data_IF_965819894418
#
_entry.id   IF_965819894418
#
_cell.length_a   1.000
_cell.length_b   1.000
_cell.length_c   1.000
_cell.angle_alpha   90.00
_cell.angle_beta   90.00
_cell.angle_gamma   90.00
#
_symmetry.space_group_name_H-M   'P 1'
#
loop_
_entity.id
_entity.type
_entity.pdbx_description
1 polymer ?
#
# COMPACT_ATOMS: atom_id res chain seq x y z
N UNK A 1 13.40 10.11 -12.56
CA UNK A 1 12.66 11.13 -13.53
C UNK A 1 11.28 11.00 -13.17
N UNK A 2 10.52 11.93 -13.53
CA UNK A 2 9.03 12.10 -12.93
C UNK A 2 8.24 12.32 -14.71
N UNK A 3 7.20 11.01 -14.24
CA UNK A 3 7.19 10.77 -15.39
C UNK A 3 5.58 11.50 -16.12
N UNK A 4 5.30 12.18 -17.15
CA UNK A 4 4.11 12.61 -17.39
C UNK A 4 3.33 12.02 -18.54
N UNK A 5 1.87 12.58 -18.80
CA UNK A 5 0.98 11.99 -19.30
C UNK A 5 1.38 11.33 -20.97
N UNK A 6 2.01 11.85 -21.29
CA UNK A 6 3.11 11.48 -22.59
C UNK A 6 3.82 10.48 -22.67
N UNK A 7 4.40 9.86 -21.79
CA UNK A 7 5.36 8.99 -21.59
C UNK A 7 5.39 7.22 -22.13
N UNK A 8 4.00 7.54 -22.28
CA UNK A 8 3.50 5.64 -22.62
C UNK A 8 4.66 5.16 -23.67
N UNK A 9 5.01 3.78 -23.33
CA UNK A 9 5.57 3.27 -24.18
C UNK A 9 5.52 1.63 -23.92
N UNK A 10 5.06 0.46 -24.50
CA UNK A 10 5.56 -0.63 -24.82
C UNK A 10 7.49 -1.33 -24.49
N UNK A 11 8.17 -0.09 -24.45
CA UNK A 11 9.32 -0.13 -24.52
C UNK A 11 9.78 0.61 -23.49
N UNK A 12 11.31 0.56 -22.84
CA UNK A 12 11.97 1.46 -21.72
C UNK A 12 11.68 3.39 -21.97
N UNK A 13 11.13 3.59 -20.96
CA UNK A 13 10.86 5.14 -20.96
C UNK A 13 12.02 5.86 -20.83
N UNK A 14 13.36 5.53 -20.30
CA UNK A 14 14.29 6.04 -20.21
C UNK A 14 15.77 4.99 -20.28
N UNK A 15 16.82 5.33 -20.67
CA UNK A 15 17.81 4.23 -20.42
C UNK A 15 18.22 3.36 -19.11
N UNK A 16 17.53 3.55 -18.25
CA UNK A 16 17.51 2.47 -17.14
C UNK A 16 16.60 1.91 -17.26
N UNK A 17 15.68 1.65 -18.27
CA UNK A 17 15.06 0.38 -18.36
C UNK A 17 14.10 0.19 -17.74
N UNK A 18 13.10 1.93 -16.89
CA UNK A 18 11.94 1.96 -16.42
C UNK A 18 10.80 1.86 -17.61
N UNK A 19 9.70 1.13 -17.33
CA UNK A 19 8.25 1.16 -18.09
C UNK A 19 7.06 1.49 -17.34
N UNK A 20 6.40 2.44 -18.50
CA UNK A 20 5.04 2.51 -18.09
C UNK A 20 4.45 2.39 -19.18
N UNK A 21 3.50 0.97 -18.80
CA UNK A 21 2.50 0.99 -19.58
C UNK A 21 1.22 0.79 -19.31
N UNK A 22 0.03 1.50 -20.02
CA UNK A 22 -1.21 2.06 -19.86
C UNK A 22 -1.76 1.69 -21.03
N UNK A 23 -2.96 1.63 -21.09
CA UNK A 23 -4.01 1.86 -22.10
C UNK A 23 -4.88 3.24 -21.64
N UNK A 24 -4.95 4.07 -22.55
CA UNK A 24 -5.26 5.73 -22.12
C UNK A 24 -4.26 6.49 -21.46
N UNK A 25 -4.51 7.39 -20.92
CA UNK A 25 -3.47 9.07 -20.44
C UNK A 25 -4.09 9.17 -18.98
N UNK A 26 -2.84 8.82 -18.14
CA UNK A 26 -2.98 9.15 -16.81
C UNK A 26 -3.42 10.51 -16.83
N UNK A 27 -4.18 10.84 -16.02
CA UNK A 27 -4.53 11.94 -14.96
C UNK A 27 -3.30 12.66 -14.99
N UNK A 28 -3.53 14.40 -15.11
CA UNK A 28 -2.19 15.54 -15.45
C UNK A 28 -1.60 15.13 -13.34
N UNK A 29 -2.74 15.26 -12.54
CA UNK A 29 -2.26 14.96 -11.01
C UNK A 29 -1.55 13.32 -10.62
N UNK A 30 -1.40 12.55 -11.67
CA UNK A 30 -0.82 11.97 -11.06
C UNK A 30 0.60 11.94 -11.10
N UNK A 31 1.63 11.38 -10.34
CA UNK A 31 2.75 11.67 -10.12
C UNK A 31 4.09 10.39 -9.72
N UNK A 32 4.40 9.48 -10.85
CA UNK A 32 5.51 8.59 -10.66
C UNK A 32 6.67 8.87 -10.79
N UNK A 33 7.33 8.64 -9.96
CA UNK A 33 8.75 8.41 -9.62
C UNK A 33 9.90 7.57 -9.83
N UNK A 34 10.58 7.57 -10.72
CA UNK A 34 11.67 6.70 -10.59
C UNK A 34 13.29 7.03 -9.97
N UNK A 35 13.52 6.64 -9.28
CA UNK A 35 15.09 6.49 -8.62
C UNK A 35 15.56 5.68 -9.50
N UNK A 36 15.45 4.48 -9.19
CA UNK A 36 16.32 3.23 -10.08
C UNK A 36 15.92 2.48 -11.27
N UNK A 37 16.64 1.19 -11.64
CA UNK A 37 16.15 0.45 -12.84
C UNK A 37 15.47 -0.27 -13.08
N UNK A 38 14.73 -0.33 -14.13
CA UNK A 38 13.88 -1.72 -14.62
C UNK A 38 12.62 -2.01 -13.99
N UNK A 39 12.08 -0.98 -13.32
CA UNK A 39 11.09 -0.54 -12.62
C UNK A 39 9.86 -0.89 -13.50
N UNK A 40 9.07 -1.06 -13.34
CA UNK A 40 7.36 -1.64 -14.39
C UNK A 40 6.73 -1.39 -13.56
N UNK A 41 5.72 -0.04 -14.18
CA UNK A 41 4.23 0.36 -13.95
C UNK A 41 3.02 0.27 -14.78
N UNK A 42 2.09 -0.96 -14.68
CA UNK A 42 1.33 -1.69 -15.54
C UNK A 42 -0.04 -1.25 -14.74
N UNK A 43 -0.93 -0.52 -15.68
CA UNK A 43 -2.43 -0.22 -15.63
C UNK A 43 -3.05 -0.51 -16.75
N UNK A 44 -3.87 -1.65 -16.06
CA UNK A 44 -4.79 -2.38 -17.47
C UNK A 44 -6.38 -1.06 -17.50
N UNK A 45 -6.65 -1.03 -18.61
CA UNK A 45 -7.36 -0.33 -19.58
C UNK A 45 -7.63 1.44 -18.30
N UNK A 46 -8.68 1.80 -18.84
CA UNK A 46 -9.02 2.89 -18.85
C UNK A 46 -9.57 3.64 -17.15
N UNK A 47 -8.06 3.56 -16.53
CA UNK A 47 -8.22 4.38 -15.20
C UNK A 47 -8.15 4.97 -14.74
N UNK A 48 -9.12 6.04 -13.76
CA UNK A 48 -9.27 7.21 -13.48
C UNK A 48 -8.46 7.08 -12.13
N UNK A 49 -6.95 7.93 -12.38
CA UNK A 49 -6.54 7.78 -11.02
C UNK A 49 -6.56 9.43 -10.21
N UNK A 50 -7.08 9.42 -9.39
CA UNK A 50 -7.24 10.95 -8.91
C UNK A 50 -6.19 11.15 -7.33
N UNK A 51 -5.10 11.86 -7.82
CA UNK A 51 -4.29 11.78 -6.58
C UNK A 51 -3.36 10.93 -6.08
N UNK A 52 -2.87 10.24 -7.32
CA UNK A 52 -2.07 8.99 -7.28
C UNK A 52 -0.24 9.49 -7.33
N UNK A 53 0.06 8.95 -6.16
CA UNK A 53 1.73 9.15 -6.54
C UNK A 53 2.41 7.89 -6.12
N UNK A 54 3.51 7.61 -7.19
CA UNK A 54 3.74 6.31 -7.03
C UNK A 54 5.38 6.72 -6.90
N UNK A 55 6.21 6.31 -5.61
CA UNK A 55 7.95 6.53 -5.69
C UNK A 55 8.50 4.79 -5.78
N UNK A 56 9.17 5.17 -6.92
CA UNK A 56 9.69 3.70 -7.37
C UNK A 56 11.38 3.89 -6.41
N UNK A 57 12.08 3.52 -5.45
CA UNK A 57 12.99 4.04 -4.45
C UNK A 57 14.13 2.86 -5.11
N UNK A 58 13.73 1.64 -5.72
CA UNK A 58 14.72 0.43 -5.92
C UNK A 58 14.68 0.64 -7.22
N UNK A 59 15.08 -1.16 -7.62
CA UNK A 59 15.71 -1.19 -8.83
C UNK A 59 14.68 -2.65 -9.29
N UNK A 60 14.43 -2.94 -9.94
CA UNK A 60 13.64 -4.01 -10.28
C UNK A 60 11.95 -4.35 -9.94
N UNK A 61 11.20 -3.25 -9.57
CA UNK A 61 10.15 -3.43 -8.90
C UNK A 61 8.99 -3.19 -9.51
N UNK A 62 7.80 -4.03 -9.01
CA UNK A 62 6.77 -3.83 -10.15
C UNK A 62 5.58 -3.16 -9.48
N UNK A 63 5.03 -2.67 -9.80
CA UNK A 63 3.07 -2.14 -10.26
C UNK A 63 2.28 -2.57 -10.49
N UNK A 64 1.57 -3.23 -10.22
CA UNK A 64 0.17 -3.02 -11.46
C UNK A 64 -0.67 -2.89 -10.95
N UNK A 65 -2.23 -2.33 -11.88
CA UNK A 65 -3.30 -1.46 -11.37
C UNK A 65 -4.19 -2.51 -12.73
N UNK A 66 -5.47 -3.11 -12.06
CA UNK A 66 -6.06 -3.76 -13.10
C UNK A 66 -7.19 -2.29 -13.38
N UNK A 67 -7.93 -2.79 -14.63
CA UNK A 67 -9.05 -1.85 -14.63
C UNK A 67 -10.21 -1.53 -13.34
N UNK A 68 -10.53 -0.39 -13.80
CA UNK A 68 -11.91 -0.29 -13.16
C UNK A 68 -13.05 0.17 -13.90
N UNK A 69 -13.99 -0.14 -13.64
CA UNK A 69 -15.64 0.49 -13.76
C UNK A 69 -15.73 1.69 -14.22
N UNK A 70 -16.75 2.16 -14.96
CA UNK A 70 -16.78 3.18 -15.54
C UNK A 70 -17.07 4.14 -14.31
N UNK A 71 -15.86 5.48 -13.89
CA UNK A 71 -16.82 6.60 -12.92
C UNK A 71 -16.20 5.71 -11.66
N UNK A 72 -15.90 4.99 -11.77
CA UNK A 72 -14.86 4.44 -10.14
C UNK A 72 -13.41 5.33 -10.61
N UNK A 73 -13.07 5.67 -9.34
CA UNK A 73 -11.77 6.26 -8.96
C UNK A 73 -10.85 5.47 -7.58
N UNK A 74 -9.44 5.05 -8.40
CA UNK A 74 -8.20 4.94 -7.60
C UNK A 74 -7.47 5.85 -6.96
N UNK A 75 -7.31 6.28 -6.03
CA UNK A 75 -5.94 7.43 -5.11
C UNK A 75 -5.03 6.52 -3.99
N UNK A 76 -3.96 6.95 -4.51
CA UNK A 76 -2.85 6.02 -4.07
C UNK A 76 -1.07 7.21 -3.46
N UNK A 77 -0.97 6.41 -2.61
CA UNK A 77 0.19 6.65 -2.39
C UNK A 77 1.42 5.30 -1.82
N UNK A 78 2.52 5.45 -2.62
CA UNK A 78 3.07 3.94 -2.99
C UNK A 78 4.45 4.18 -2.78
N UNK A 79 5.34 3.76 -1.83
CA UNK A 79 6.24 3.97 -1.86
C UNK A 79 7.10 2.61 -1.86
N UNK A 80 7.52 2.21 -3.44
CA UNK A 80 8.04 0.91 -4.08
C UNK A 80 9.68 0.66 -3.85
N UNK A 81 9.83 -0.40 -2.96
CA UNK A 81 11.44 -0.73 -2.46
C UNK A 81 12.05 -2.09 -3.65
N UNK A 82 12.97 -1.97 -3.65
CA UNK A 82 14.13 -2.80 -4.52
C UNK A 82 13.03 -4.02 -4.68
N UNK A 83 12.90 -4.64 -5.80
CA UNK A 83 12.26 -6.00 -5.86
C UNK A 83 11.18 -5.94 -5.46
N UNK A 84 10.66 -4.89 -5.21
CA UNK A 84 8.84 -5.39 -4.11
C UNK A 84 7.77 -5.33 -5.30
N UNK A 85 6.83 -5.96 -5.29
CA UNK A 85 5.86 -6.23 -6.27
C UNK A 85 4.36 -5.67 -5.12
N UNK A 86 3.72 -4.71 -5.81
CA UNK A 86 2.25 -4.38 -5.38
C UNK A 86 1.62 -4.63 -6.45
N UNK A 87 0.24 -5.73 -6.62
CA UNK A 87 -0.99 -5.99 -7.05
C UNK A 87 -2.17 -5.76 -6.76
N UNK A 88 -2.56 -4.53 -7.33
CA UNK A 88 -3.46 -4.17 -7.23
C UNK A 88 -4.91 -4.37 -8.07
N UNK A 89 -5.77 -5.70 -7.75
CA UNK A 89 -7.14 -6.14 -8.69
C UNK A 89 -7.85 -5.02 -9.63
N UNK A 90 -8.73 -5.68 -10.37
CA UNK A 90 -9.81 -4.94 -11.04
C UNK A 90 -10.53 -4.84 -10.15
N UNK A 91 -11.59 -3.28 -10.40
CA UNK A 91 -12.39 -2.48 -9.52
C UNK A 91 -12.23 -3.01 -8.15
N UNK A 92 -11.02 -2.61 -7.67
CA UNK A 92 -10.49 -2.02 -6.34
C UNK A 92 -10.87 -0.58 -6.21
N UNK A 93 -11.99 -0.12 -4.79
CA UNK A 93 -11.90 1.23 -4.84
C UNK A 93 -11.51 1.99 -3.38
N UNK A 94 -10.91 3.00 -3.51
CA UNK A 94 -10.66 4.34 -2.16
C UNK A 94 -11.57 4.89 -1.85
N UNK A 95 -11.98 5.09 -0.47
CA UNK A 95 -12.79 6.25 -0.60
C UNK A 95 -11.90 7.86 -0.19
N UNK A 96 -10.10 7.25 -0.06
CA UNK A 96 -9.19 8.19 0.09
C UNK A 96 -8.27 7.47 0.04
N UNK A 97 -6.75 8.30 0.01
CA UNK A 97 -5.99 8.14 -0.41
C UNK A 97 -5.60 6.85 0.06
N UNK A 98 -5.01 5.68 -0.61
CA UNK A 98 -4.66 4.07 0.19
C UNK A 98 -2.67 4.42 0.28
N UNK A 99 -2.66 4.44 1.21
CA UNK A 99 -0.61 4.52 1.88
C UNK A 99 -0.63 3.17 1.27
N UNK A 100 0.72 2.67 0.76
CA UNK A 100 1.43 1.27 0.81
C UNK A 100 2.67 1.47 0.71
N UNK A 101 3.42 0.96 1.57
CA UNK A 101 4.93 1.30 2.08
C UNK A 101 4.96 -0.66 2.27
N UNK A 102 6.41 -0.77 1.26
CA UNK A 102 6.89 -2.21 1.32
C UNK A 102 8.61 -1.65 1.75
N UNK A 103 8.98 -2.68 2.05
CA UNK A 103 10.39 -2.89 1.92
C UNK A 103 11.00 -3.94 0.81
N UNK A 104 12.35 -4.15 0.76
CA UNK A 104 13.60 -5.06 -0.26
C UNK A 104 12.63 -6.38 -0.35
N UNK A 105 11.75 -6.59 -1.45
CA UNK A 105 11.29 -7.48 -1.94
C UNK A 105 10.11 -8.01 -1.46
N UNK A 106 9.20 -7.28 -0.89
CA UNK A 106 7.86 -7.64 -0.18
C UNK A 106 6.75 -7.81 -1.56
N UNK A 107 6.08 -8.25 -1.38
CA UNK A 107 4.97 -8.22 -1.92
C UNK A 107 3.22 -8.03 -1.49
N UNK A 108 2.75 -6.86 -2.27
CA UNK A 108 1.53 -6.70 -1.62
C UNK A 108 0.80 -6.78 -2.85
N UNK A 109 -0.57 -7.94 -2.37
CA UNK A 109 -1.51 -8.53 -3.19
C UNK A 109 -2.97 -7.33 -2.49
N UNK A 110 -3.62 -7.10 -3.19
CA UNK A 110 -5.00 -6.74 -3.12
C UNK A 110 -5.98 -7.00 -4.20
N UNK A 111 -6.95 -7.98 -3.98
CA UNK A 111 -7.76 -8.93 -4.60
C UNK A 111 -9.06 -8.04 -5.28
N UNK A 112 -9.32 -8.76 -6.38
CA UNK A 112 -10.36 -7.36 -7.21
C UNK A 112 -11.68 -7.12 -6.81
N UNK A 113 -12.27 -5.95 -6.74
CA UNK A 113 -13.41 -5.74 -6.58
C UNK A 113 -13.72 -5.23 -4.87
N UNK A 114 -12.20 -5.30 -4.05
CA UNK A 114 -12.26 -4.68 -2.62
C UNK A 114 -12.12 -3.31 -2.50
N UNK A 115 -12.81 -2.90 -1.42
CA UNK A 115 -13.01 -1.22 -0.96
C UNK A 115 -12.47 -0.86 -0.03
N UNK A 116 -11.73 0.37 -0.05
CA UNK A 116 -10.48 0.54 0.91
C UNK A 116 -11.00 2.66 1.43
N UNK A 117 -11.56 2.24 2.68
CA UNK A 117 -12.46 3.14 3.05
C UNK A 117 -11.20 4.48 3.59
N UNK A 118 -11.50 5.56 4.45
CA UNK A 118 -10.86 6.74 4.68
C UNK A 118 -9.42 6.03 5.46
N UNK A 119 -8.20 6.63 5.31
CA UNK A 119 -7.12 6.48 6.38
C UNK A 119 -6.58 4.62 6.22
N UNK A 120 -6.88 4.31 5.07
CA UNK A 120 -6.20 2.71 5.20
C UNK A 120 -4.38 2.62 5.05
N UNK A 121 -3.60 2.53 5.71
CA UNK A 121 -2.58 2.09 4.88
C UNK A 121 -1.72 0.43 4.92
N UNK A 122 -1.34 0.71 4.23
CA UNK A 122 -0.52 -1.48 4.16
C UNK A 122 0.50 -0.89 4.16
N UNK A 123 1.49 -1.99 5.66
CA UNK A 123 2.62 -1.72 5.86
C UNK A 123 3.44 -3.21 5.67
N UNK A 124 3.99 -3.41 4.43
CA UNK A 124 5.17 -4.85 4.09
C UNK A 124 5.87 -4.45 4.46
N UNK A 125 6.52 -4.40 5.37
CA UNK A 125 8.11 -3.74 6.19
C UNK A 125 7.84 -4.47 7.61
N UNK A 126 8.04 -5.87 7.88
CA UNK A 126 8.77 -6.31 8.83
C UNK A 126 9.73 -5.70 9.68
N UNK A 127 10.57 -5.03 9.34
CA UNK A 127 11.71 -4.60 10.05
C UNK A 127 11.56 -3.95 11.60
N UNK A 128 10.37 -3.58 12.17
CA UNK A 128 9.59 -2.98 13.17
C UNK A 128 9.41 -3.53 14.09
N UNK A 129 9.32 -5.28 14.04
CA UNK A 129 9.30 -6.00 15.22
C UNK A 129 9.91 -5.84 16.93
N UNK A 130 8.95 -5.57 17.57
CA UNK A 130 9.68 -5.88 19.09
C UNK A 130 9.58 -7.40 19.45
N UNK A 131 10.48 -7.80 19.60
CA UNK A 131 11.01 -9.41 20.07
C UNK A 131 11.63 -9.88 19.07
N UNK A 132 12.64 -10.67 19.59
CA UNK A 132 13.43 -12.01 18.81
C UNK A 132 12.91 -12.92 17.90
N UNK A 133 12.84 -12.79 16.45
CA UNK A 133 13.16 -15.01 15.64
C UNK A 133 13.70 -13.84 14.14
N UNK A 134 14.45 -13.94 13.65
CA UNK A 134 15.29 -13.21 12.08
C UNK A 134 14.58 -14.10 10.95
N UNK A 135 14.82 -15.44 11.11
CA UNK A 135 14.37 -16.40 10.33
C UNK A 135 12.84 -16.74 9.74
N UNK A 136 12.02 -15.96 10.23
CA UNK A 136 10.48 -16.05 9.76
C UNK A 136 9.53 -14.44 9.25
N UNK A 137 10.98 -13.99 8.49
CA UNK A 137 10.23 -12.92 7.81
C UNK A 137 9.47 -12.88 7.15
N UNK A 138 8.04 -12.46 6.85
CA UNK A 138 6.95 -12.03 6.28
C UNK A 138 6.54 -10.70 5.92
N UNK A 139 7.27 -10.36 4.53
CA UNK A 139 7.17 -8.96 4.46
C UNK A 139 5.69 -8.83 3.19
N UNK A 140 5.27 -10.09 3.08
CA UNK A 140 4.31 -10.14 2.11
C UNK A 140 3.01 -10.00 2.65
N UNK A 141 1.87 -9.22 2.30
CA UNK A 141 0.63 -8.81 2.47
C UNK A 141 -0.57 -9.62 1.58
N UNK A 142 -1.37 -10.07 1.97
CA UNK A 142 -2.55 -10.51 1.22
C UNK A 142 -3.57 -9.87 1.54
N UNK A 143 -4.46 -9.19 0.85
CA UNK A 143 -6.06 -9.28 0.93
C UNK A 143 -6.72 -9.85 -0.59
N UNK A 144 -7.91 -10.37 -0.07
CA UNK A 144 -8.75 -11.15 -0.80
C UNK A 144 -9.13 -10.47 -1.37
N UNK A 145 -10.56 -11.14 -2.63
CA UNK A 145 -11.32 -10.58 -3.50
C UNK A 145 -12.74 -10.08 -2.32
N UNK A 146 -12.75 -8.92 -2.88
CA UNK A 146 -14.49 -8.36 -2.14
C UNK A 146 -14.13 -7.90 -0.76
N UNK A 147 -13.12 -7.86 -0.27
CA UNK A 147 -12.50 -7.28 0.83
C UNK A 147 -13.12 -5.62 1.09
N UNK A 148 -13.74 -5.83 2.29
CA UNK A 148 -13.74 -4.08 2.38
C UNK A 148 -13.72 -3.90 3.93
N UNK A 149 -12.33 -2.70 3.81
CA UNK A 149 -11.90 -2.75 5.00
C UNK A 149 -12.43 -0.79 5.33
N UNK A 150 -13.26 -0.50 6.01
CA UNK A 150 -14.45 0.61 6.43
C UNK A 150 -13.47 2.17 6.85
N UNK A 151 -12.65 2.19 7.53
CA UNK A 151 -11.70 2.98 7.69
C UNK A 151 -10.17 2.91 8.46
N UNK A 152 -9.07 4.16 8.92
CA UNK A 152 -8.27 3.64 9.65
C UNK A 152 -7.46 2.50 10.10
N UNK A 153 -7.33 2.24 9.49
CA UNK A 153 -7.28 0.22 9.39
C UNK A 153 -5.69 0.28 8.50
N UNK A 154 -4.57 -0.16 9.42
CA UNK A 154 -3.52 -0.89 9.23
C UNK A 154 -3.10 -2.49 9.01
N UNK A 155 -2.75 -2.64 7.53
CA UNK A 155 -3.02 -4.04 7.42
C UNK A 155 -0.87 -4.16 7.88
N UNK A 156 -0.14 -4.76 8.13
CA UNK A 156 0.85 -5.29 8.62
C UNK A 156 1.08 -6.33 7.62
N UNK A 157 2.86 -6.23 7.80
CA UNK A 157 3.55 -7.36 7.29
C UNK A 157 3.10 -8.71 7.65
N UNK A 158 2.88 -9.96 6.90
CA UNK A 158 2.44 -11.25 7.53
C UNK A 158 0.94 -11.17 7.30
N UNK A 159 0.29 -10.13 7.29
CA UNK A 159 -1.23 -10.53 7.09
C UNK A 159 -1.84 -10.82 5.93
N UNK A 160 -2.93 -11.97 5.99
CA UNK A 160 -3.35 -12.78 4.92
C UNK A 160 -4.83 -12.32 4.88
N UNK A 161 -5.51 -11.49 4.81
CA UNK A 161 -7.23 -11.48 4.89
C UNK A 161 -7.86 -12.22 4.01
N UNK A 162 -8.67 -13.65 4.33
CA UNK A 162 -9.53 -13.65 3.17
C UNK A 162 -10.56 -13.19 2.21
N UNK A 163 -11.18 -13.52 1.44
CA UNK A 163 -12.11 -13.07 0.26
C UNK A 163 -13.45 -12.86 1.32
N UNK A 164 -13.59 -11.92 0.80
CA UNK A 164 -15.18 -11.50 1.38
C UNK A 164 -14.92 -10.93 2.57
N UNK A 165 -13.73 -10.60 3.38
CA UNK A 165 -13.74 -10.13 4.77
C UNK A 165 -13.55 -8.59 4.72
N UNK A 166 -14.75 -8.29 5.73
CA UNK A 166 -15.14 -7.23 6.17
C UNK A 166 -14.47 -6.74 7.55
N UNK A 167 -13.23 -5.42 7.53
CA UNK A 167 -12.48 -4.91 8.49
C UNK A 167 -13.46 -3.72 9.01
N UNK A 168 -13.62 -3.73 10.69
CA UNK A 168 -14.14 -2.85 10.86
C UNK A 168 -12.97 -2.14 11.71
N UNK A 169 -12.37 -0.95 11.72
CA UNK A 169 -11.39 -0.61 12.77
C UNK A 169 -11.19 1.06 12.86
N UNK A 170 -11.24 1.63 14.58
CA UNK A 170 -9.87 1.96 15.18
C UNK A 170 -10.76 1.53 16.41
N UNK A 171 -9.35 1.32 17.38
CA UNK A 171 -10.24 0.48 18.88
C UNK A 171 -11.19 2.04 19.18
N UNK A 172 -12.13 1.50 19.89
CA UNK A 172 -12.90 2.05 20.19
C UNK A 172 -12.91 2.26 21.94
N UNK A 173 -12.12 3.11 22.68
CA UNK A 173 -12.49 3.59 24.27
C UNK A 173 -13.42 3.88 24.48
N UNK A 174 -14.53 3.34 25.21
CA UNK A 174 -15.55 4.25 25.76
C UNK A 174 -15.04 4.28 27.50
N UNK A 175 -14.21 3.84 28.11
CA UNK A 175 -14.01 3.70 29.54
C UNK A 175 -12.78 4.07 29.73
N UNK A 176 -12.14 3.28 30.71
CA UNK A 176 -10.88 4.27 31.51
C UNK A 176 -9.64 3.26 30.70
N UNK A 177 -8.66 3.80 30.13
CA UNK A 177 -7.55 3.18 29.81
C UNK A 177 -6.12 3.58 30.38
N UNK A 178 -5.79 2.42 31.09
CA UNK A 178 -4.24 2.80 32.16
C UNK A 178 -3.22 3.32 31.27
N UNK A 179 -2.07 4.40 32.04
CA UNK A 179 -1.10 4.72 32.05
C UNK A 179 -0.01 4.08 31.52
N UNK A 180 0.19 3.78 29.82
CA UNK A 180 1.79 3.00 29.46
C UNK A 180 0.91 1.52 29.08
N UNK A 181 -0.15 1.61 28.62
CA UNK A 181 -1.34 0.60 27.77
C UNK A 181 -1.15 -0.09 26.44
N UNK A 182 -0.71 -0.38 25.68
CA UNK A 182 -1.10 -1.04 24.51
C UNK A 182 -2.68 -1.16 24.48
N UNK A 183 -3.60 -0.82 23.51
CA UNK A 183 -4.70 -1.52 23.09
C UNK A 183 -4.92 -1.73 21.76
N UNK A 184 -5.90 -2.55 21.61
CA UNK A 184 -6.32 -3.41 20.02
C UNK A 184 -8.17 -3.27 20.09
N UNK A 185 -8.34 -3.58 19.04
CA UNK A 185 -10.00 -3.99 19.09
C UNK A 185 -11.08 -3.52 19.23
N UNK A 186 -12.10 -3.60 18.94
CA UNK A 186 -13.38 -2.78 19.23
C UNK A 186 -14.55 -3.63 20.41
N UNK A 187 -14.75 -3.28 21.65
CA UNK A 187 -14.26 -2.18 22.12
C UNK A 187 -12.86 -2.71 22.57
N UNK A 188 -11.92 -1.45 22.70
CA UNK A 188 -10.55 -1.81 23.10
C UNK A 188 -9.86 -2.39 23.97
N UNK A 189 -8.95 -3.53 23.92
CA UNK A 189 -8.71 -4.15 24.85
C UNK A 189 -7.13 -3.82 25.01
N UNK A 190 -6.83 -3.54 26.18
CA UNK A 190 -5.35 -3.34 27.08
C UNK A 190 -4.87 -5.12 26.66
N UNK A 191 -3.91 -4.66 26.09
CA UNK A 191 -3.13 -5.90 25.47
C UNK A 191 -2.14 -6.22 26.57
N UNK A 192 -0.60 -4.93 26.64
CA UNK A 192 0.37 -4.76 27.48
C UNK A 192 0.33 -3.66 27.69
N UNK A 193 1.38 -4.16 28.65
CA UNK A 193 2.19 -2.70 29.15
C UNK A 193 3.43 -2.14 27.82
N UNK A 194 3.72 -0.84 27.74
CA UNK A 194 4.77 -0.50 27.29
C UNK A 194 5.51 0.91 27.77
N UNK A 195 6.60 1.24 27.41
CA UNK A 195 7.30 2.39 27.23
C UNK A 195 7.70 3.16 25.58
N UNK A 196 7.47 4.19 25.41
CA UNK A 196 8.12 4.42 23.99
C UNK A 196 8.51 5.64 24.77
N UNK A 197 9.98 6.22 23.30
CA UNK A 197 10.58 6.94 23.70
C UNK A 197 10.31 8.11 22.44
N UNK A 198 9.95 9.38 22.57
CA UNK A 198 10.30 10.22 21.75
C UNK A 198 11.16 10.61 20.56
N UNK A 199 12.67 9.94 21.65
CA UNK A 199 13.59 10.62 20.28
C UNK A 199 13.89 8.80 19.80
N UNK A 200 13.61 7.92 19.84
CA UNK A 200 13.44 6.67 18.93
C UNK A 200 12.62 7.04 17.40
N UNK A 201 11.80 8.07 17.71
CA UNK A 201 11.02 8.80 16.13
C UNK A 201 11.87 9.25 15.24
N UNK A 202 13.27 10.10 15.95
CA UNK A 202 14.02 10.60 14.56
C UNK A 202 14.56 9.87 13.78
N UNK A 203 15.18 8.51 14.26
CA UNK A 203 15.59 7.79 13.36
C UNK A 203 14.88 7.27 12.14
N UNK A 204 13.54 7.75 12.24
CA UNK A 204 12.70 7.29 10.48
C UNK A 204 12.14 8.65 10.02
N UNK A 205 13.34 9.46 10.11
CA UNK A 205 12.51 10.57 8.95
C UNK A 205 13.78 10.54 7.93
#
# INVERSE_FOLDING_TARGET
MRVTSSDFRTRPLDERGNIVAQDGTLDQRAHVAFAGRNNRLVIDGQVRLDKVTIRFRGDNAQVTIGALAPGERLSLDLSVADGAKIEIGANVTTEKVLTVATTDGAHVRIGAGSHLGNNVSIVADDSRRLGPRQDERRNDVTIGANVWIMRATEVRAGANIGDGAVLEMVPLVDDELPAGMLVRGLPATAVRPVTWDPESLTASR
#
